data_IF_690420479083
#
_entry.id   IF_690420479083
#
_cell.length_a   1.000
_cell.length_b   1.000
_cell.length_c   1.000
_cell.angle_alpha   90.00
_cell.angle_beta   90.00
_cell.angle_gamma   90.00
#
_symmetry.space_group_name_H-M   'P 1'
#
loop_
_entity.id
_entity.type
_entity.pdbx_description
1 polymer ?
#
# COMPACT_ATOMS: atom_id res chain seq x y z
N UNK A 1 -10.51 6.63 -5.83
CA UNK A 1 -9.67 7.31 -6.18
C UNK A 1 -9.40 7.03 -7.92
N UNK A 2 -10.04 8.01 -8.46
CA UNK A 2 -10.36 7.98 -10.05
C UNK A 2 -9.09 7.50 -10.77
N UNK A 3 -7.88 8.37 -10.49
CA UNK A 3 -6.47 8.41 -11.06
C UNK A 3 -5.67 7.59 -10.54
N UNK A 4 -5.96 6.36 -9.09
CA UNK A 4 -5.06 6.22 -8.44
C UNK A 4 -4.56 7.13 -7.58
N UNK A 5 -2.92 6.40 -7.02
CA UNK A 5 -2.46 7.15 -6.30
C UNK A 5 -0.76 7.16 -6.56
N UNK A 6 0.41 8.19 -6.56
CA UNK A 6 1.21 8.41 -6.82
C UNK A 6 1.80 7.12 -6.16
N UNK A 7 3.09 6.92 -6.89
CA UNK A 7 4.29 6.42 -6.15
C UNK A 7 4.17 6.88 -4.95
N UNK A 8 5.20 6.11 -3.75
CA UNK A 8 5.54 6.64 -2.56
C UNK A 8 4.45 8.08 -1.84
N UNK A 9 3.18 7.88 -2.23
CA UNK A 9 2.34 8.33 -1.58
C UNK A 9 1.65 8.10 -0.55
N UNK A 10 0.98 8.06 0.44
CA UNK A 10 0.05 7.09 1.55
C UNK A 10 -1.36 7.62 1.09
N UNK A 11 -2.28 6.92 1.68
CA UNK A 11 -3.58 6.44 1.18
C UNK A 11 -4.22 7.30 1.79
N UNK A 12 -5.14 8.18 1.35
CA UNK A 12 -5.53 9.22 2.27
C UNK A 12 -6.60 8.77 3.05
N UNK A 13 -7.17 7.36 2.80
CA UNK A 13 -7.57 6.56 3.81
C UNK A 13 -7.20 6.27 4.72
N UNK A 14 -6.13 6.40 5.04
CA UNK A 14 -5.31 5.77 6.03
C UNK A 14 -5.67 6.46 7.74
N UNK A 15 -5.57 5.80 8.59
CA UNK A 15 -5.82 6.74 9.81
C UNK A 15 -4.18 6.63 10.69
N UNK A 16 -4.27 7.82 11.63
CA UNK A 16 -2.75 7.82 12.52
C UNK A 16 -2.25 6.81 12.29
N UNK A 17 -2.64 5.53 12.65
CA UNK A 17 -1.95 4.10 12.96
C UNK A 17 -1.78 3.25 11.57
N UNK A 18 -2.40 4.01 10.64
CA UNK A 18 -2.12 3.25 9.26
C UNK A 18 -2.54 2.38 8.97
N UNK A 19 -4.48 2.33 9.30
CA UNK A 19 -5.28 1.43 9.15
C UNK A 19 -6.36 1.77 7.78
N UNK A 20 -7.06 1.10 7.37
CA UNK A 20 -7.68 1.21 6.37
C UNK A 20 -9.28 1.96 6.94
N UNK A 21 -9.72 3.29 6.79
CA UNK A 21 -10.82 3.44 7.19
C UNK A 21 -11.84 3.03 6.49
N UNK A 22 -12.10 2.06 5.43
CA UNK A 22 -13.08 1.88 4.34
C UNK A 22 -12.65 0.63 4.25
N UNK A 23 -12.03 -0.35 5.17
CA UNK A 23 -11.69 -1.87 5.11
C UNK A 23 -12.21 -2.68 4.46
N UNK A 24 -13.96 -2.43 5.28
CA UNK A 24 -14.99 -3.54 4.54
C UNK A 24 -15.85 -3.21 3.93
N UNK A 25 -15.70 -1.27 3.54
CA UNK A 25 -16.56 -0.83 2.42
C UNK A 25 -16.35 -1.45 1.17
N UNK A 26 -17.63 -1.36 0.99
CA UNK A 26 -17.89 -1.92 -1.07
C UNK A 26 -17.18 -0.45 -1.74
N UNK A 27 -16.71 0.58 -1.15
CA UNK A 27 -15.78 1.73 -1.61
C UNK A 27 -14.17 1.32 -1.64
N UNK A 28 -13.82 0.18 -1.12
CA UNK A 28 -12.12 -0.27 -0.78
C UNK A 28 -12.19 -0.65 -2.52
N UNK A 29 -10.58 0.15 -2.65
CA UNK A 29 -10.48 -0.28 -4.26
C UNK A 29 -10.36 -1.51 -4.09
N UNK A 30 -10.55 -2.08 -5.52
CA UNK A 30 -10.58 -3.80 -5.93
C UNK A 30 -8.71 -3.87 -5.79
N UNK A 31 -8.18 -3.31 -6.25
CA UNK A 31 -6.24 -3.83 -6.22
C UNK A 31 -5.85 -3.54 -4.50
N UNK A 32 -6.71 -2.70 -3.34
CA UNK A 32 -6.15 -2.81 -2.56
C UNK A 32 -6.45 -4.28 -1.36
N UNK A 33 -7.74 -4.69 -2.09
CA UNK A 33 -8.37 -6.00 -1.25
C UNK A 33 -7.66 -7.61 -2.14
N UNK A 34 -7.34 -6.75 -3.37
CA UNK A 34 -6.58 -7.92 -4.25
C UNK A 34 -4.93 -8.64 -3.53
N UNK A 35 -4.29 -7.46 -3.59
CA UNK A 35 -2.73 -7.71 -2.92
C UNK A 35 -3.35 -8.25 -1.30
N UNK A 36 -2.52 -9.28 -1.51
CA UNK A 36 -2.06 -9.77 -0.01
C UNK A 36 -0.77 -9.76 0.54
N UNK A 37 -0.48 -9.48 1.66
CA UNK A 37 0.53 -9.16 2.23
C UNK A 37 1.57 -10.58 2.41
N UNK A 38 2.51 -10.62 1.85
CA UNK A 38 3.62 -11.70 2.09
C UNK A 38 4.87 -11.48 2.70
N UNK A 39 5.42 -12.16 2.75
CA UNK A 39 6.57 -12.69 4.55
C UNK A 39 7.68 -11.85 3.74
N UNK A 40 8.09 -11.73 1.92
CA UNK A 40 9.35 -11.26 1.71
C UNK A 40 8.61 -10.23 1.29
N UNK A 41 7.59 -9.39 1.14
CA UNK A 41 6.90 -8.09 0.98
C UNK A 41 7.20 -7.29 2.30
N UNK A 42 6.73 -7.93 3.64
CA UNK A 42 6.24 -7.53 5.02
C UNK A 42 7.70 -7.47 5.61
N UNK A 43 9.13 -8.53 5.40
CA UNK A 43 9.87 -8.80 6.02
C UNK A 43 9.65 -8.47 7.59
N UNK A 44 10.59 -8.29 8.78
CA UNK A 44 10.75 -8.47 10.09
C UNK A 44 10.17 -7.02 11.02
N UNK A 45 10.46 -5.97 9.99
CA UNK A 45 9.91 -4.38 10.40
C UNK A 45 8.92 -3.60 9.10
N UNK A 46 8.28 -2.27 9.84
CA UNK A 46 7.94 -1.80 9.08
C UNK A 46 8.85 -0.84 7.68
N UNK A 47 10.11 -0.55 8.42
CA UNK A 47 11.45 -0.04 7.64
C UNK A 47 11.58 -1.10 6.96
N UNK A 48 11.81 -2.29 7.04
CA UNK A 48 12.29 -3.62 5.35
C UNK A 48 11.02 -3.46 4.53
N UNK A 49 9.46 -3.47 4.93
CA UNK A 49 8.53 -3.17 4.03
C UNK A 49 8.29 -1.84 2.96
N UNK A 50 8.93 -0.64 3.87
CA UNK A 50 8.77 0.50 3.00
C UNK A 50 10.59 0.26 1.91
N UNK A 51 11.42 0.12 2.05
CA UNK A 51 12.75 -0.28 1.58
C UNK A 51 12.30 -1.35 0.54
N UNK A 52 11.38 -2.45 0.27
CA UNK A 52 11.02 -3.79 -0.49
C UNK A 52 10.09 -2.84 -1.52
N UNK A 53 8.51 -2.24 -0.51
CA UNK A 53 7.89 -0.98 -1.52
C UNK A 53 8.64 0.00 -2.74
N UNK A 54 9.91 0.72 -1.86
CA UNK A 54 10.18 1.50 -2.72
C UNK A 54 11.41 1.15 -3.96
N UNK A 55 11.78 -0.36 -3.16
CA UNK A 55 12.70 -0.62 -4.46
C UNK A 55 11.72 -1.12 -5.89
N UNK A 56 10.70 -2.13 -5.41
CA UNK A 56 9.54 -1.98 -6.32
C UNK A 56 9.08 -0.93 -7.41
N UNK A 57 8.78 0.29 -6.60
CA UNK A 57 8.40 1.65 -7.39
C UNK A 57 9.73 2.38 -8.10
N UNK A 58 10.73 2.09 -7.71
CA UNK A 58 12.27 2.22 -9.09
C UNK A 58 12.12 1.49 -9.59
N UNK A 59 11.88 0.08 -9.82
CA UNK A 59 11.86 -0.57 -11.09
C UNK A 59 10.67 -0.51 -12.12
N UNK A 60 9.68 -0.50 -11.47
CA UNK A 60 8.19 0.17 -12.14
C UNK A 60 8.06 1.27 -12.57
N UNK A 61 9.27 2.22 -12.22
CA UNK A 61 9.31 3.81 -13.37
C UNK A 61 8.87 3.63 -14.62
N UNK A 62 8.27 4.26 -14.74
CA UNK A 62 7.95 4.65 -16.48
C UNK A 62 9.17 5.10 -17.28
#
# INVERSE_FOLDING_TARGET
MPNGKPANTPCVQLDENQRCKIFTSPLRPKVCAGLQPARDMCGASRQEAMTWLLHLEALTAP
#
